data_IF_157152658346
#
_entry.id   IF_157152658346
#
_cell.length_a   1.000
_cell.length_b   1.000
_cell.length_c   1.000
_cell.angle_alpha   90.00
_cell.angle_beta   90.00
_cell.angle_gamma   90.00
#
_symmetry.space_group_name_H-M   'P 1'
#
loop_
_entity.id
_entity.type
_entity.pdbx_description
1 polymer ?
#
# COMPACT_ATOMS: atom_id res chain seq x y z
N UNK A 1 -21.58 1.07 -11.20
CA UNK A 1 -20.16 1.54 -11.38
C UNK A 1 -19.72 2.08 -10.23
N UNK A 2 -20.04 2.02 -9.45
CA UNK A 2 -19.45 2.76 -7.72
C UNK A 2 -18.10 2.47 -7.57
N UNK A 3 -17.15 3.61 -7.76
CA UNK A 3 -15.88 3.63 -7.06
C UNK A 3 -16.01 3.78 -5.85
N UNK A 4 -16.70 2.53 -5.20
CA UNK A 4 -16.46 2.73 -3.56
C UNK A 4 -15.13 3.55 -3.28
N UNK A 5 -15.04 4.24 -2.63
CA UNK A 5 -13.59 5.24 -2.23
C UNK A 5 -13.28 4.60 -1.02
N UNK A 6 -12.88 2.92 -1.20
CA UNK A 6 -11.96 2.42 0.06
C UNK A 6 -10.44 2.83 -0.03
N UNK A 7 -10.18 3.91 1.02
CA UNK A 7 -9.34 4.10 1.22
C UNK A 7 -7.92 3.85 1.28
N UNK A 8 -8.33 2.96 2.16
CA UNK A 8 -7.41 1.32 2.78
C UNK A 8 -7.01 0.81 1.16
N UNK A 9 -7.61 0.40 0.26
CA UNK A 9 -7.89 -0.53 -0.85
C UNK A 9 -7.09 0.66 -1.78
N UNK A 10 -6.97 1.69 -2.03
CA UNK A 10 -6.16 2.38 -2.86
C UNK A 10 -4.70 2.16 -1.90
N UNK A 11 -4.85 2.91 -0.91
CA UNK A 11 -3.38 2.74 0.20
C UNK A 11 -2.57 1.28 -0.46
N UNK A 12 -3.13 0.00 -0.26
CA UNK A 12 -2.77 -1.09 -0.43
C UNK A 12 -2.47 -1.39 -1.94
N UNK A 13 -2.71 -0.69 -2.85
CA UNK A 13 -2.21 -0.79 -4.13
C UNK A 13 -1.28 0.02 -4.60
N UNK A 14 -1.18 1.22 -3.43
CA UNK A 14 0.12 1.91 -3.54
C UNK A 14 1.19 0.99 -3.08
N UNK A 15 1.02 0.67 -2.09
CA UNK A 15 1.94 -0.73 -1.72
C UNK A 15 2.54 -1.60 -2.74
N UNK A 16 1.21 -2.66 -3.22
CA UNK A 16 1.52 -3.28 -3.60
C UNK A 16 2.37 -3.01 -4.79
N UNK A 17 2.25 -1.87 -5.95
CA UNK A 17 2.73 -1.38 -6.83
C UNK A 17 4.38 -1.22 -6.54
N UNK A 18 4.53 -0.75 -5.08
CA UNK A 18 5.88 0.13 -4.92
C UNK A 18 6.60 -1.14 -4.67
N UNK A 19 6.28 -2.17 -3.77
CA UNK A 19 6.52 -3.82 -3.54
C UNK A 19 7.35 -4.16 -4.98
N UNK A 20 6.02 -4.56 -5.81
CA UNK A 20 6.19 -5.41 -6.84
C UNK A 20 7.34 -4.62 -8.20
N UNK A 21 7.38 -3.09 -7.97
CA UNK A 21 8.66 -2.44 -8.71
C UNK A 21 10.21 -2.44 -7.80
N UNK A 22 9.93 -2.43 -6.66
CA UNK A 22 10.90 -2.91 -5.83
C UNK A 22 11.64 -4.26 -5.61
N UNK A 23 10.78 -5.29 -6.37
CA UNK A 23 11.49 -6.43 -6.56
C UNK A 23 12.15 -6.44 -8.20
N UNK A 24 11.53 -5.54 -8.81
CA UNK A 24 11.68 -5.62 -10.43
C UNK A 24 13.09 -4.69 -10.34
N UNK A 25 13.38 -3.74 -9.85
CA UNK A 25 14.38 -2.80 -9.80
C UNK A 25 14.77 -2.32 -8.62
N UNK A 26 16.09 -2.25 -7.83
CA UNK A 26 16.65 -1.55 -7.07
C UNK A 26 16.29 0.12 -6.53
N UNK A 27 14.84 -0.30 -6.42
CA UNK A 27 14.23 1.10 -5.82
C UNK A 27 15.07 1.88 -4.10
N UNK A 28 15.63 1.14 -3.69
CA UNK A 28 16.42 1.89 -2.79
C UNK A 28 15.42 2.77 -1.57
N UNK A 29 14.28 2.41 -1.62
CA UNK A 29 13.00 2.60 -0.70
C UNK A 29 13.91 1.67 0.71
N UNK A 30 13.49 2.11 1.62
CA UNK A 30 13.89 1.27 3.18
C UNK A 30 12.99 0.82 3.63
N UNK A 31 12.96 -0.26 4.07
CA UNK A 31 12.22 -1.68 4.35
C UNK A 31 11.48 -1.07 5.44
N UNK A 32 11.67 0.24 6.24
CA UNK A 32 10.89 0.54 7.49
C UNK A 32 9.91 1.42 6.83
N UNK A 33 10.05 2.49 5.64
CA UNK A 33 8.85 3.07 4.94
C UNK A 33 8.21 2.30 4.61
N UNK A 34 8.13 1.02 3.69
CA UNK A 34 7.32 -0.11 2.98
C UNK A 34 6.57 -0.66 4.55
N UNK A 35 7.15 -0.60 5.17
CA UNK A 35 6.30 -1.56 6.31
C UNK A 35 5.59 -0.54 7.15
N UNK A 36 5.59 0.89 7.33
CA UNK A 36 5.20 1.81 8.06
C UNK A 36 3.65 2.21 7.12
N UNK A 37 3.94 1.76 5.64
CA UNK A 37 2.98 1.91 4.41
C UNK A 37 1.89 0.76 4.39
N UNK A 38 2.31 -0.52 4.76
CA UNK A 38 1.67 -1.32 4.85
C UNK A 38 1.13 -1.26 5.81
N UNK A 39 1.64 -1.24 7.04
CA UNK A 39 0.36 -1.06 8.42
C UNK A 39 -0.66 0.15 8.49
N UNK A 40 -0.38 1.39 7.76
CA UNK A 40 -1.19 2.44 7.37
C UNK A 40 -2.08 1.81 6.62
N UNK A 41 -1.85 0.96 5.78
CA UNK A 41 -2.57 0.34 4.44
C UNK A 41 -3.74 -0.68 5.26
N UNK A 42 -3.23 -1.57 5.97
CA UNK A 42 -4.06 -2.84 7.01
C UNK A 42 -4.85 -1.99 7.30
N UNK A 43 -4.33 -1.08 8.68
CA UNK A 43 -5.52 -0.16 9.64
C UNK A 43 -6.68 0.12 8.82
N UNK A 44 -6.15 1.06 7.80
CA UNK A 44 -7.27 1.79 6.76
C UNK A 44 -8.29 0.19 6.52
N UNK A 45 -7.64 -0.67 5.84
CA UNK A 45 -8.68 -1.82 5.52
C UNK A 45 -8.98 -2.30 6.36
N UNK A 46 -9.24 -2.77 7.39
CA UNK A 46 -9.65 -3.38 8.85
C UNK A 46 -10.64 -2.18 9.48
N UNK A 47 -10.36 -0.84 9.04
CA UNK A 47 -11.67 0.19 9.57
C UNK A 47 -12.95 -0.16 8.53
N UNK A 48 -12.54 -0.51 7.55
CA UNK A 48 -13.40 -0.99 6.55
C UNK A 48 -14.10 0.78 5.91
N UNK A 49 -12.66 1.41 5.97
CA UNK A 49 -13.29 3.09 4.71
C UNK A 49 -12.23 3.12 3.85
#
# INVERSE_FOLDING_TARGET
>A
MGITHNIGFLLLAIYLILVGLGLLIPLGIPAIVLGILALISGIFILIGR
#
